data_IF_120123334407
#
_entry.id   IF_120123334407
#
_cell.length_a   1.000
_cell.length_b   1.000
_cell.length_c   1.000
_cell.angle_alpha   90.00
_cell.angle_beta   90.00
_cell.angle_gamma   90.00
#
_symmetry.space_group_name_H-M   'P 1'
#
loop_
_entity.id
_entity.type
_entity.pdbx_description
1 polymer ?
#
# COMPACT_ATOMS: atom_id res chain seq x y z
N UNK A 1 11.44 -10.48 -7.94
CA UNK A 1 11.09 -10.42 -6.72
C UNK A 1 12.28 -10.02 -6.02
N UNK A 2 12.03 -9.17 -5.64
CA UNK A 2 13.11 -8.15 -5.03
C UNK A 2 13.02 -8.67 -3.62
N UNK A 3 14.38 -9.45 -3.03
CA UNK A 3 14.93 -10.05 -1.51
C UNK A 3 14.86 -8.40 -1.11
N UNK A 4 13.81 -7.77 -0.46
CA UNK A 4 14.30 -6.50 0.46
C UNK A 4 14.79 -7.58 1.73
N UNK A 5 15.44 -7.04 1.98
CA UNK A 5 16.02 -7.24 3.31
C UNK A 5 15.21 -6.64 4.67
N UNK A 6 14.88 -7.59 5.09
CA UNK A 6 13.84 -7.48 6.33
C UNK A 6 14.10 -6.53 7.03
N UNK A 7 13.49 -5.11 6.89
CA UNK A 7 13.92 -4.27 8.09
C UNK A 7 13.95 -4.76 9.24
N UNK A 8 14.62 -4.52 10.70
CA UNK A 8 14.51 -5.08 11.71
C UNK A 8 13.82 -4.09 12.53
N UNK A 9 12.65 -4.50 13.18
CA UNK A 9 11.88 -4.14 13.73
C UNK A 9 11.57 -3.99 14.62
N UNK A 10 11.24 -2.39 15.56
CA UNK A 10 11.36 -2.57 17.01
C UNK A 10 10.40 -3.40 17.99
N UNK A 11 10.66 -4.42 18.56
CA UNK A 11 10.20 -5.50 19.12
C UNK A 11 9.33 -4.39 19.85
N UNK A 12 9.33 -3.59 20.66
CA UNK A 12 8.44 -3.19 22.10
C UNK A 12 7.62 -2.48 21.40
N UNK A 13 7.82 -1.85 20.80
CA UNK A 13 6.63 -1.00 19.51
C UNK A 13 5.36 -2.69 19.45
N UNK A 14 6.06 -3.32 19.06
CA UNK A 14 4.95 -4.29 18.36
C UNK A 14 4.63 -5.35 19.49
N UNK A 15 5.42 -5.70 20.54
CA UNK A 15 4.69 -6.22 21.83
C UNK A 15 3.85 -5.56 22.25
N UNK A 16 3.90 -4.45 22.43
CA UNK A 16 2.46 -3.32 23.02
C UNK A 16 1.16 -4.06 22.15
N UNK A 17 1.27 -4.62 21.10
CA UNK A 17 -0.15 -5.47 20.04
C UNK A 17 -0.16 -6.80 19.78
N UNK A 18 0.56 -7.27 21.15
CA UNK A 18 1.07 -8.85 20.55
C UNK A 18 -0.61 -9.25 20.94
N UNK A 19 -1.41 -9.52 22.24
CA UNK A 19 -2.86 -9.83 22.70
C UNK A 19 -3.85 -9.53 21.04
N UNK A 20 -3.88 -8.64 20.29
CA UNK A 20 -4.39 -8.15 19.24
C UNK A 20 -4.03 -9.08 17.73
N UNK A 21 -2.46 -8.98 17.56
CA UNK A 21 -1.92 -9.85 16.97
C UNK A 21 -1.82 -11.65 16.93
N UNK A 22 -2.39 -11.92 18.36
CA UNK A 22 -2.62 -13.43 18.73
C UNK A 22 -3.56 -13.61 17.75
N UNK A 23 -4.94 -12.60 17.61
CA UNK A 23 -6.15 -13.47 17.10
C UNK A 23 -5.84 -13.66 15.60
N UNK A 24 -7.20 -14.35 14.98
CA UNK A 24 -6.51 -13.95 13.47
C UNK A 24 -7.29 -13.23 12.77
N UNK A 25 -7.80 -12.28 13.05
CA UNK A 25 -8.63 -11.49 12.70
C UNK A 25 -7.38 -9.65 12.54
N UNK A 26 -8.03 -8.88 11.27
CA UNK A 26 -6.85 -7.76 11.17
C UNK A 26 -8.09 -7.48 10.35
N UNK A 27 -8.49 -6.45 11.26
CA UNK A 27 -9.54 -5.45 10.98
C UNK A 27 -9.04 -3.77 10.48
N UNK A 28 -9.54 -3.16 9.78
CA UNK A 28 -9.24 -1.99 9.07
C UNK A 28 -8.41 -0.96 10.46
N UNK A 29 -9.00 -1.42 11.47
CA UNK A 29 -8.53 -0.46 12.42
C UNK A 29 -7.36 -0.74 13.43
N UNK A 30 -7.53 -2.24 13.67
CA UNK A 30 -6.15 -2.52 14.14
C UNK A 30 -5.07 -2.37 12.65
N UNK A 31 -4.98 -2.24 11.75
CA UNK A 31 -3.85 -2.62 11.60
C UNK A 31 -3.59 -0.70 11.25
N UNK A 32 -4.61 0.06 10.72
CA UNK A 32 -4.06 1.51 10.74
C UNK A 32 -3.47 2.28 12.27
N UNK A 33 -4.15 1.61 12.99
CA UNK A 33 -4.40 1.94 14.78
C UNK A 33 -2.49 1.43 14.76
N UNK A 34 -2.07 0.21 14.45
CA UNK A 34 -0.51 -0.35 14.53
C UNK A 34 0.18 0.31 13.93
N UNK A 35 0.22 0.77 12.72
CA UNK A 35 0.52 1.43 11.52
C UNK A 35 1.25 2.99 12.65
N UNK A 36 0.03 3.84 12.91
CA UNK A 36 -0.33 4.93 13.15
C UNK A 36 0.79 4.89 14.98
N UNK A 37 0.33 3.68 15.78
CA UNK A 37 1.15 4.11 16.82
C UNK A 37 2.28 3.37 16.40
N UNK A 38 3.05 2.84 15.65
CA UNK A 38 4.64 2.51 14.98
C UNK A 38 5.22 3.77 14.89
N UNK A 39 4.54 4.13 14.02
CA UNK A 39 5.19 5.58 13.26
C UNK A 39 5.15 6.77 14.04
N UNK A 40 4.58 6.96 14.82
CA UNK A 40 3.76 8.32 15.54
C UNK A 40 2.97 9.20 14.77
N UNK A 41 2.14 8.39 13.82
CA UNK A 41 1.57 9.56 12.59
C UNK A 41 0.29 9.24 12.83
N UNK A 42 -0.07 10.86 12.90
CA UNK A 42 -1.29 11.36 13.48
C UNK A 42 -2.64 10.61 12.58
N UNK A 43 -2.84 10.38 11.53
CA UNK A 43 -3.78 10.36 10.53
C UNK A 43 -3.25 8.98 9.96
N UNK A 44 -4.07 7.78 10.30
CA UNK A 44 -3.66 6.39 9.47
C UNK A 44 -4.91 5.58 9.18
N UNK A 45 -5.30 5.61 7.36
CA UNK A 45 -6.79 4.95 7.82
C UNK A 45 -6.73 3.50 6.71
N UNK A 46 -7.50 2.83 6.82
CA UNK A 46 -7.67 1.74 5.50
C UNK A 46 -8.56 2.39 4.24
N UNK A 47 -8.82 2.05 3.18
CA UNK A 47 -9.51 1.94 2.44
C UNK A 47 -9.54 0.73 1.79
N UNK A 48 -10.67 0.10 2.19
CA UNK A 48 -11.23 -0.96 1.64
C UNK A 48 -11.77 -1.50 0.60
N UNK A 49 -11.92 -2.59 -0.07
CA UNK A 49 -12.94 -2.58 -1.32
C UNK A 49 -12.33 -1.83 -2.73
N UNK A 50 -10.68 -2.22 -2.53
CA UNK A 50 -10.10 -1.56 -3.71
C UNK A 50 -9.96 -2.37 -5.39
N UNK A 51 -10.51 -1.89 -5.86
CA UNK A 51 -10.95 -2.43 -7.19
C UNK A 51 -9.29 -3.13 -7.63
N UNK A 52 -9.35 -4.43 -8.63
CA UNK A 52 -7.85 -4.77 -9.09
C UNK A 52 -8.77 -5.59 -9.72
N UNK A 53 -7.76 -5.96 -11.11
CA UNK A 53 -7.80 -6.99 -12.18
C UNK A 53 -6.90 -8.35 -11.48
N UNK A 54 -7.08 -8.98 -11.93
CA UNK A 54 -6.65 -10.39 -11.12
C UNK A 54 -6.58 -10.84 -12.37
N UNK A 55 -5.13 -11.86 -12.75
CA UNK A 55 -4.80 -12.93 -13.63
C UNK A 55 -5.85 -14.30 -13.54
N UNK A 56 -6.55 -14.34 -14.71
CA UNK A 56 -7.07 -15.88 -14.46
C UNK A 56 -5.71 -17.25 -14.29
N UNK A 57 -5.46 -17.74 -13.61
CA UNK A 57 -4.45 -18.80 -13.83
C UNK A 57 -4.86 -20.03 -15.05
N UNK A 58 -3.42 -19.64 -16.00
CA UNK A 58 -3.70 -20.34 -17.29
C UNK A 58 -4.31 -22.02 -16.80
N UNK A 59 -4.62 -23.03 -15.98
CA UNK A 59 -5.03 -24.39 -15.89
C UNK A 59 -6.62 -24.01 -15.05
N UNK A 60 -7.29 -22.75 -15.20
CA UNK A 60 -8.77 -22.22 -14.38
C UNK A 60 -9.24 -21.41 -15.88
N UNK A 61 -8.49 -21.16 -16.91
CA UNK A 61 -8.92 -20.73 -18.32
C UNK A 61 -9.83 -21.32 -18.98
N UNK A 62 -11.00 -20.62 -19.63
CA UNK A 62 -11.96 -21.68 -20.27
C UNK A 62 -11.40 -22.15 -21.94
N UNK A 63 -11.23 -23.51 -21.93
CA UNK A 63 -11.16 -24.07 -23.47
C UNK A 63 -12.40 -24.24 -23.79
N UNK A 64 -13.18 -24.33 -24.90
CA UNK A 64 -14.22 -24.62 -25.57
C UNK A 64 -14.42 -26.06 -25.84
N UNK A 65 -15.40 -26.74 -25.39
CA UNK A 65 -15.49 -28.46 -25.50
C UNK A 65 -14.11 -28.97 -24.96
N UNK A 66 -13.52 -28.44 -24.24
CA UNK A 66 -12.11 -29.28 -23.58
C UNK A 66 -12.47 -28.90 -21.88
N UNK A 67 -12.19 -27.68 -20.99
CA UNK A 67 -11.54 -27.42 -20.23
C UNK A 67 -12.29 -26.16 -19.48
N UNK A 68 -13.27 -26.02 -18.06
CA UNK A 68 -13.39 -24.88 -17.83
C UNK A 68 -14.55 -24.06 -18.66
N UNK A 69 -15.41 -24.70 -19.22
CA UNK A 69 -16.81 -24.09 -20.19
C UNK A 69 -17.89 -24.32 -19.87
N UNK A 70 -18.12 -24.75 -18.62
CA UNK A 70 -19.63 -25.21 -18.15
C UNK A 70 -20.21 -23.86 -17.73
N UNK A 71 -21.48 -23.31 -17.96
CA UNK A 71 -21.58 -21.63 -17.58
C UNK A 71 -22.33 -22.19 -16.01
N UNK A 72 -22.40 -20.96 -15.18
CA UNK A 72 -22.39 -21.27 -13.64
C UNK A 72 -21.72 -22.16 -12.70
N UNK A 73 -20.59 -22.73 -13.42
CA UNK A 73 -20.11 -23.97 -12.47
C UNK A 73 -18.04 -23.37 -13.08
N UNK A 74 -17.72 -23.23 -13.84
CA UNK A 74 -16.19 -22.80 -14.19
C UNK A 74 -15.91 -22.52 -15.06
N UNK A 75 -17.01 -21.69 -15.85
CA UNK A 75 -16.64 -20.98 -17.10
C UNK A 75 -16.56 -19.55 -16.88
N UNK A 76 -14.94 -19.11 -17.07
CA UNK A 76 -14.68 -17.74 -16.63
C UNK A 76 -14.26 -17.26 -18.61
N UNK A 77 -14.78 -15.62 -18.21
CA UNK A 77 -14.63 -15.18 -19.52
C UNK A 77 -13.23 -14.30 -19.55
N UNK A 78 -12.54 -13.99 -20.62
CA UNK A 78 -11.02 -13.24 -20.68
C UNK A 78 -9.72 -13.94 -20.10
N UNK A 79 -8.64 -12.76 -19.80
CA UNK A 79 -7.59 -13.47 -18.76
C UNK A 79 -7.59 -13.10 -17.74
N UNK A 80 -8.70 -12.21 -17.31
CA UNK A 80 -8.78 -11.49 -16.07
C UNK A 80 -10.05 -11.46 -15.50
N UNK A 81 -9.92 -11.19 -14.32
CA UNK A 81 -11.62 -11.21 -13.64
C UNK A 81 -11.42 -10.03 -12.57
N UNK A 82 -12.53 -9.28 -12.53
CA UNK A 82 -12.87 -8.20 -11.11
C UNK A 82 -12.62 -9.00 -10.03
N UNK A 83 -11.45 -7.74 -9.01
CA UNK A 83 -11.38 -8.45 -7.46
C UNK A 83 -11.65 -7.32 -6.62
N UNK A 84 -12.49 -7.20 -5.98
CA UNK A 84 -12.48 -6.22 -4.83
C UNK A 84 -12.52 -6.32 -3.42
N UNK A 85 -12.03 -8.21 -3.44
CA UNK A 85 -11.88 -8.45 -1.71
C UNK A 85 -10.38 -8.74 -1.36
N UNK A 86 -9.62 -8.61 -2.72
CA UNK A 86 -8.61 -9.05 -2.37
C UNK A 86 -7.43 -8.30 -2.08
N UNK A 87 -7.90 -6.79 -2.26
CA UNK A 87 -7.08 -5.86 -2.14
C UNK A 87 -7.55 -3.91 -1.35
N UNK A 88 -6.80 -3.74 -0.69
CA UNK A 88 -7.55 -2.36 0.14
C UNK A 88 -5.90 -1.66 -0.07
N UNK A 89 -5.98 0.30 0.20
CA UNK A 89 -5.03 0.96 0.61
C UNK A 89 -4.98 1.08 2.35
N UNK A 90 -3.71 0.91 2.36
CA UNK A 90 -3.16 1.74 3.57
C UNK A 90 -2.98 3.20 3.16
N UNK A 91 -3.75 4.04 4.20
CA UNK A 91 -3.97 5.62 3.35
C UNK A 91 -2.78 6.55 4.91
N UNK A 92 -2.34 7.08 4.54
CA UNK A 92 -0.98 7.91 5.40
C UNK A 92 -1.19 9.24 4.67
N UNK A 93 -2.16 10.45 5.85
CA UNK A 93 -2.65 11.19 5.59
C UNK A 93 -2.11 12.82 6.38
N UNK A 94 -1.90 13.81 5.74
CA UNK A 94 -1.45 14.85 6.51
C UNK A 94 -0.02 14.92 7.42
N UNK A 95 1.07 14.45 6.51
CA UNK A 95 2.16 14.21 6.92
C UNK A 95 2.94 15.12 6.35
N UNK A 96 4.09 15.93 6.41
CA UNK A 96 4.93 17.03 6.20
C UNK A 96 6.19 15.96 5.36
N UNK A 97 6.63 17.04 4.37
CA UNK A 97 7.05 16.48 3.35
C UNK A 97 8.27 15.64 3.66
N UNK A 98 9.34 16.10 4.63
CA UNK A 98 9.90 15.09 4.91
C UNK A 98 9.75 13.56 5.36
N UNK A 99 8.54 13.57 6.11
CA UNK A 99 8.05 12.16 6.15
C UNK A 99 7.14 11.57 5.36
N UNK A 100 7.20 12.36 4.25
CA UNK A 100 6.75 12.08 3.06
C UNK A 100 7.70 10.90 2.18
N UNK A 101 8.71 12.05 1.98
CA UNK A 101 10.09 11.27 1.46
C UNK A 101 10.64 10.13 2.09
N UNK A 102 10.51 10.32 3.66
CA UNK A 102 10.77 8.60 4.32
C UNK A 102 9.79 7.63 3.98
N UNK A 103 8.73 8.10 3.71
CA UNK A 103 7.89 6.61 3.46
C UNK A 103 7.78 6.46 1.92
N UNK A 104 8.14 7.56 0.95
CA UNK A 104 8.17 6.85 -0.39
C UNK A 104 9.60 6.20 -0.55
N UNK A 105 8.95 5.60 -2.01
CA UNK A 105 10.21 4.64 -2.69
C UNK A 105 11.44 5.25 -2.37
N UNK A 106 12.29 4.23 -1.94
CA UNK A 106 13.68 4.11 -1.57
C UNK A 106 13.89 4.92 -0.07
N UNK A 107 12.82 5.05 0.31
CA UNK A 107 12.57 6.25 1.72
C UNK A 107 12.79 5.01 2.46
N UNK A 108 13.50 5.86 4.13
CA UNK A 108 13.80 4.38 5.09
C UNK A 108 12.52 3.82 5.87
N UNK A 109 11.69 4.67 6.29
CA UNK A 109 10.60 4.30 6.77
C UNK A 109 9.93 3.09 5.62
N UNK A 110 9.90 3.28 4.48
CA UNK A 110 8.90 2.48 3.69
C UNK A 110 9.33 1.08 3.81
N UNK A 111 10.64 0.56 3.78
CA UNK A 111 11.22 -0.57 4.08
C UNK A 111 10.38 -1.59 5.62
N UNK A 112 10.56 -0.27 6.17
CA UNK A 112 10.34 -0.50 7.96
C UNK A 112 8.55 -0.49 7.69
N UNK A 113 8.22 -0.01 7.00
CA UNK A 113 6.57 -0.31 6.71
C UNK A 113 6.26 -1.16 6.28
N UNK A 114 7.09 -1.62 5.09
CA UNK A 114 6.77 -3.31 4.46
C UNK A 114 6.88 -4.18 4.94
N UNK A 115 8.13 -4.55 6.11
CA UNK A 115 8.36 -5.29 7.36
C UNK A 115 7.31 -5.04 7.73
N UNK A 116 6.65 -4.05 8.68
CA UNK A 116 5.90 -4.43 9.81
C UNK A 116 4.50 -4.67 9.28
N UNK A 117 3.73 -4.52 7.91
CA UNK A 117 2.34 -4.95 7.11
C UNK A 117 3.16 -6.23 6.98
N UNK A 118 4.20 -6.92 6.48
CA UNK A 118 4.33 -8.41 6.15
C UNK A 118 4.15 -9.30 7.39
N UNK A 119 4.36 -8.27 8.53
CA UNK A 119 4.27 -9.09 10.11
C UNK A 119 3.12 -9.03 10.82
N UNK A 120 2.04 -7.72 10.36
CA UNK A 120 0.91 -7.83 10.58
C UNK A 120 -0.11 -8.56 9.29
N UNK A 121 -0.16 -8.79 8.28
CA UNK A 121 -1.01 -9.27 7.78
C UNK A 121 -0.28 -10.87 7.40
N UNK A 122 -1.69 -11.95 7.50
CA UNK A 122 -1.09 -13.24 7.71
C UNK A 122 -1.79 -13.94 6.15
N UNK A 123 -2.69 -12.97 5.96
CA UNK A 123 -3.19 -13.62 4.20
C UNK A 123 -2.49 -12.55 3.16
N UNK A 124 -2.39 -13.30 2.02
CA UNK A 124 -1.44 -12.61 0.87
C UNK A 124 -3.01 -11.40 0.42
N UNK A 125 -3.35 -10.50 1.24
CA UNK A 125 -3.87 -9.38 0.22
C UNK A 125 -2.86 -8.76 -0.33
N UNK A 126 -3.13 -8.31 -1.07
CA UNK A 126 -2.41 -7.10 -1.68
C UNK A 126 -3.12 -5.19 -1.43
N UNK A 127 -1.85 -4.42 -1.10
CA UNK A 127 -2.22 -3.32 -0.53
C UNK A 127 -1.75 -2.41 -1.44
N UNK A 128 -2.16 -1.21 -1.36
CA UNK A 128 -1.08 -0.08 -1.75
C UNK A 128 -0.76 1.09 -0.68
N UNK A 129 -0.03 1.55 -0.90
CA UNK A 129 0.05 2.58 -0.22
C UNK A 129 -0.07 4.53 -0.68
N UNK A 130 -0.96 4.93 0.13
CA UNK A 130 -1.55 5.97 -0.43
C UNK A 130 -0.94 7.06 0.65
N UNK A 131 -0.23 8.38 0.39
CA UNK A 131 0.36 9.43 1.25
C UNK A 131 -0.52 10.59 0.54
N UNK A 132 -0.96 11.35 1.36
CA UNK A 132 -1.14 12.80 1.67
C UNK A 132 -0.28 13.66 1.97
N UNK A 133 0.43 14.17 1.51
CA UNK A 133 1.36 15.55 1.91
C UNK A 133 0.97 16.83 2.38
N UNK A 134 0.95 17.37 3.25
CA UNK A 134 1.01 19.12 3.69
C UNK A 134 1.33 19.75 2.93
N UNK A 135 0.44 20.43 1.76
CA UNK A 135 0.98 21.43 0.92
C UNK A 135 1.72 22.47 1.62
N UNK A 136 1.27 22.87 2.63
CA UNK A 136 2.78 24.24 3.29
C UNK A 136 3.69 23.56 3.88
N UNK A 137 4.01 22.06 3.56
CA UNK A 137 5.22 21.54 3.98
C UNK A 137 5.71 21.53 2.62
N UNK A 138 5.39 21.37 1.39
CA UNK A 138 6.07 21.22 -0.12
C UNK A 138 7.10 22.28 -0.11
N UNK A 139 8.08 22.15 -0.54
CA UNK A 139 9.52 22.89 -0.75
C UNK A 139 9.21 23.48 -2.44
N UNK A 140 9.25 25.23 -2.57
CA UNK A 140 9.37 25.28 -4.12
C UNK A 140 10.19 24.56 -5.07
N UNK A 141 10.37 23.65 -6.03
CA UNK A 141 10.64 23.30 -6.79
C UNK A 141 11.79 24.18 -7.41
N UNK A 142 13.12 23.72 -7.60
CA UNK A 142 14.07 23.76 -7.96
C UNK A 142 15.12 22.80 -9.26
N UNK A 143 14.88 23.07 -9.86
CA UNK A 143 15.97 22.08 -11.20
C UNK A 143 17.45 22.12 -10.43
N UNK A 144 17.93 20.83 -10.71
CA UNK A 144 18.83 20.37 -10.21
C UNK A 144 18.94 19.72 -9.39
N UNK A 145 19.48 20.94 -7.88
CA UNK A 145 19.55 20.20 -6.74
C UNK A 145 18.26 20.48 -5.45
N UNK A 146 17.44 20.52 -6.07
CA UNK A 146 16.27 20.79 -5.25
C UNK A 146 15.84 19.67 -4.18
N UNK A 147 14.72 19.79 -3.54
CA UNK A 147 14.60 18.57 -2.55
C UNK A 147 13.57 17.73 -3.25
N UNK A 148 12.78 18.12 -3.82
CA UNK A 148 11.67 17.66 -5.03
C UNK A 148 11.54 17.28 -6.44
N UNK A 149 13.02 16.51 -6.40
CA UNK A 149 13.32 16.57 -7.63
C UNK A 149 12.98 15.11 -8.54
N UNK A 150 12.62 14.31 -7.74
CA UNK A 150 11.62 12.83 -8.05
C UNK A 150 10.82 13.15 -8.83
N UNK A 151 10.68 12.60 -10.38
CA UNK A 151 9.30 12.68 -10.96
C UNK A 151 8.15 11.69 -10.55
N UNK A 152 7.44 11.85 -9.77
CA UNK A 152 5.85 10.90 -9.82
C UNK A 152 6.18 10.23 -8.42
N UNK A 153 6.65 11.43 -7.69
CA UNK A 153 7.36 11.10 -6.37
C UNK A 153 7.60 11.97 -5.21
N UNK A 154 8.35 13.21 -5.66
CA UNK A 154 8.61 14.44 -4.81
C UNK A 154 8.26 15.44 -5.53
N UNK A 155 8.16 15.64 -6.98
CA UNK A 155 8.25 16.39 -7.97
C UNK A 155 6.39 16.70 -7.77
N UNK A 156 6.48 18.13 -7.64
CA UNK A 156 5.36 18.92 -8.08
C UNK A 156 5.27 19.88 -9.05
N UNK A 157 4.76 20.30 -10.04
CA UNK A 157 4.90 21.30 -11.22
C UNK A 157 3.86 22.55 -10.62
N UNK A 158 4.39 23.65 -10.80
CA UNK A 158 4.07 24.89 -10.87
C UNK A 158 3.32 24.53 -9.08
N UNK A 159 2.27 25.31 -9.14
CA UNK A 159 1.70 25.63 -7.62
C UNK A 159 0.87 24.19 -7.33
N UNK A 160 0.97 23.44 -6.36
CA UNK A 160 -0.47 22.24 -6.01
C UNK A 160 -1.19 21.88 -5.41
N UNK A 161 -2.56 21.92 -5.62
CA UNK A 161 -3.86 22.21 -4.62
C UNK A 161 -3.64 20.62 -4.33
N UNK A 162 -4.83 20.61 -3.45
CA UNK A 162 -5.65 19.64 -2.58
C UNK A 162 -5.45 18.16 -3.35
N UNK A 163 -5.45 17.88 -4.72
CA UNK A 163 -5.94 17.20 -5.61
C UNK A 163 -4.19 16.50 -6.00
N UNK A 164 -3.77 17.20 -5.59
CA UNK A 164 -1.87 16.76 -6.11
C UNK A 164 -1.59 16.71 -5.28
N UNK A 165 -1.73 16.94 -4.27
CA UNK A 165 -0.88 16.25 -3.01
C UNK A 165 -1.27 14.90 -2.60
N UNK A 166 -1.96 14.61 -2.98
CA UNK A 166 -2.24 12.87 -3.13
C UNK A 166 -1.75 11.68 -3.67
N UNK A 167 -0.60 11.03 -3.51
CA UNK A 167 0.31 10.36 -4.18
C UNK A 167 -0.42 9.11 -4.09
N UNK A 168 -0.60 8.17 -4.75
CA UNK A 168 -0.59 6.76 -4.56
C UNK A 168 0.41 5.87 -4.78
N UNK A 169 1.33 5.46 -4.59
CA UNK A 169 2.78 4.79 -4.16
C UNK A 169 1.77 2.99 -4.52
N UNK A 170 2.13 2.91 -5.96
CA UNK A 170 1.62 0.99 -6.20
C UNK A 170 2.61 0.08 -5.30
N UNK A 171 2.07 -0.77 -4.31
CA UNK A 171 2.60 -1.66 -3.70
C UNK A 171 2.85 -2.86 -4.56
N UNK A 172 3.35 -3.32 -5.21
CA UNK A 172 3.47 -5.24 -5.42
C UNK A 172 4.61 -5.69 -4.59
N UNK A 173 3.30 -5.64 -3.47
CA UNK A 173 4.00 -6.69 -2.61
C UNK A 173 3.51 -7.98 -2.02
#
# INVERSE_FOLDING_TARGET
MQDCEVAELDRAKVLSYVNQLSTRTRSPKLISGIVSHYFSLPNVRIEEWVYRRVEIAESQRNKLNRSNCVLGQSLHLGQSIADLNGKFNLCIDNIDFETFKQFSYDGELHKTLVGLMRFILRDPMSWDLKLTVNLDSIPENKLGNGEGNQLGQTFWLGNPGDKDAKIRLIGSI
#
